data_IF_089528806090
#
_entry.id   IF_089528806090
#
_cell.length_a   1.000
_cell.length_b   1.000
_cell.length_c   1.000
_cell.angle_alpha   90.00
_cell.angle_beta   90.00
_cell.angle_gamma   90.00
#
_symmetry.space_group_name_H-M   'P 1'
#
loop_
_entity.id
_entity.type
_entity.pdbx_description
1 polymer ?
#
# COMPACT_ATOMS: atom_id res chain seq x y z
N UNK A 1 10.19 11.24 18.93
CA UNK A 1 10.10 10.30 18.10
C UNK A 1 11.35 9.36 17.71
N UNK A 2 11.16 8.41 17.55
CA UNK A 2 12.28 7.41 16.84
C UNK A 2 12.10 7.60 15.93
N UNK A 3 13.76 7.85 15.11
CA UNK A 3 14.39 8.42 13.99
C UNK A 3 14.18 6.87 13.42
N UNK A 4 13.15 6.88 12.42
CA UNK A 4 13.28 5.17 11.39
C UNK A 4 14.63 5.92 10.44
N UNK A 5 15.99 4.41 11.07
CA UNK A 5 16.91 4.21 10.30
C UNK A 5 16.81 3.58 9.02
N UNK A 6 17.44 3.50 7.81
CA UNK A 6 17.20 2.46 6.86
C UNK A 6 18.85 1.78 7.15
N UNK A 7 19.16 0.56 6.97
CA UNK A 7 20.24 -0.19 7.24
C UNK A 7 20.35 -0.35 5.92
N UNK A 8 21.51 0.36 4.98
CA UNK A 8 21.84 0.05 3.60
C UNK A 8 22.70 -1.17 3.75
N UNK A 9 22.57 -2.11 2.88
CA UNK A 9 23.24 -3.41 2.91
C UNK A 9 23.75 -3.28 1.93
N UNK A 10 24.20 -3.00 1.33
CA UNK A 10 25.19 -2.42 -0.15
C UNK A 10 25.61 -1.22 -0.38
N UNK A 11 26.65 -1.10 0.08
CA UNK A 11 27.49 0.25 -0.21
C UNK A 11 27.10 1.60 -1.66
N UNK A 12 26.51 0.65 -2.45
CA UNK A 12 26.36 1.15 -3.89
C UNK A 12 25.19 1.17 -3.72
N UNK A 13 24.32 1.37 -2.75
CA UNK A 13 22.34 1.67 -2.88
C UNK A 13 22.20 0.39 -3.81
N UNK A 14 23.02 -0.66 -4.56
CA UNK A 14 21.87 -0.99 -5.97
C UNK A 14 20.97 -2.01 -5.70
N UNK A 15 20.64 -2.62 -4.63
CA UNK A 15 20.20 -3.75 -4.16
C UNK A 15 18.74 -3.94 -3.66
N UNK A 16 19.29 -3.32 -2.13
CA UNK A 16 18.39 -4.02 -1.01
C UNK A 16 18.06 -3.15 0.26
N UNK A 17 17.68 -2.49 0.38
CA UNK A 17 17.66 -1.54 1.55
C UNK A 17 16.42 -1.98 2.55
N UNK A 18 16.62 -2.11 3.63
CA UNK A 18 15.45 -2.41 4.94
C UNK A 18 15.64 -1.20 5.79
N UNK A 19 14.18 -0.70 6.52
CA UNK A 19 13.94 0.06 7.30
C UNK A 19 14.69 -0.93 9.03
N UNK A 20 15.10 0.18 9.72
CA UNK A 20 15.17 -0.25 10.97
C UNK A 20 14.35 -1.10 11.96
N UNK A 21 12.96 -0.85 11.82
CA UNK A 21 11.93 -1.54 12.29
C UNK A 21 11.52 -2.55 11.17
N UNK A 22 11.75 -2.72 10.07
CA UNK A 22 11.87 -3.90 9.16
C UNK A 22 10.35 -3.80 8.55
N UNK A 23 10.23 -2.96 8.19
CA UNK A 23 8.77 -2.55 8.14
C UNK A 23 8.54 -2.30 6.50
N UNK A 24 9.49 -1.57 6.26
CA UNK A 24 9.83 -0.92 4.58
C UNK A 24 10.91 -1.81 4.03
N UNK A 25 10.49 -2.10 2.93
CA UNK A 25 11.55 -2.50 2.07
C UNK A 25 12.03 -2.24 0.75
N UNK A 26 13.09 -1.52 0.15
CA UNK A 26 13.31 -0.75 -1.27
C UNK A 26 13.81 -1.93 -1.82
N UNK A 27 13.68 -2.84 -3.40
CA UNK A 27 14.22 -3.32 -3.55
C UNK A 27 14.57 -2.84 -5.04
N UNK A 28 16.02 -2.97 -5.69
CA UNK A 28 16.20 -2.51 -6.74
C UNK A 28 16.31 -3.81 -8.32
N UNK A 29 15.19 -3.42 -9.06
CA UNK A 29 15.28 -3.99 -10.10
C UNK A 29 15.99 -3.90 -11.35
N UNK A 30 16.61 -4.56 -11.97
CA UNK A 30 17.80 -4.06 -12.93
C UNK A 30 17.58 -5.20 -14.00
N UNK A 31 16.63 -4.99 -14.92
CA UNK A 31 16.73 -5.22 -16.32
C UNK A 31 17.75 -4.62 -17.17
N UNK A 32 17.94 -4.06 -17.41
CA UNK A 32 19.03 -3.46 -18.42
C UNK A 32 19.93 -2.11 -17.38
N UNK A 33 20.59 -1.93 -18.02
CA UNK A 33 22.07 -1.24 -17.29
C UNK A 33 21.29 0.58 -17.28
N UNK A 34 20.55 0.73 -18.19
CA UNK A 34 20.06 2.11 -18.63
C UNK A 34 18.90 2.32 -17.65
N UNK A 35 17.96 1.22 -16.81
CA UNK A 35 16.75 1.55 -16.45
C UNK A 35 16.91 0.65 -15.03
N UNK A 36 16.88 1.33 -13.97
CA UNK A 36 16.77 0.32 -12.80
C UNK A 36 15.53 1.72 -12.05
N UNK A 37 14.99 0.19 -12.30
CA UNK A 37 13.66 0.65 -11.12
C UNK A 37 13.77 0.28 -9.71
N UNK A 38 13.43 1.34 -8.77
CA UNK A 38 13.06 1.24 -7.88
C UNK A 38 11.90 0.21 -7.03
N UNK A 39 11.34 -0.55 -5.99
CA UNK A 39 10.59 -0.81 -5.47
C UNK A 39 10.36 -0.70 -3.80
N UNK A 40 9.03 0.21 -3.67
CA UNK A 40 8.94 0.49 -2.36
C UNK A 40 7.88 -0.41 -1.77
N UNK A 41 7.82 -1.06 -0.71
CA UNK A 41 6.70 -2.28 -0.07
C UNK A 41 7.06 -1.75 1.22
N UNK A 42 5.47 -1.68 1.81
CA UNK A 42 5.31 -1.45 3.33
C UNK A 42 4.74 -3.10 3.83
N UNK A 43 5.59 -3.91 4.90
CA UNK A 43 4.88 -4.86 4.85
C UNK A 43 4.28 -5.20 5.71
N UNK A 44 3.08 -4.16 6.29
CA UNK A 44 1.86 -4.10 6.69
C UNK A 44 0.96 -4.28 5.91
N UNK A 45 1.43 -3.63 4.85
CA UNK A 45 0.56 -3.41 3.79
C UNK A 45 0.41 -4.90 3.01
N UNK A 46 -0.45 -6.08 2.68
CA UNK A 46 -0.12 -7.36 2.19
C UNK A 46 0.08 -6.93 0.30
N UNK A 47 -1.06 -6.53 -0.19
CA UNK A 47 -1.47 -6.43 -1.63
C UNK A 47 -0.86 -5.22 -2.29
N UNK A 48 -1.31 -4.42 -1.77
CA UNK A 48 -1.16 -2.62 -2.01
C UNK A 48 -0.69 -2.06 -1.21
N UNK A 49 -0.82 -0.65 -1.50
CA UNK A 49 -0.64 -0.03 -2.39
C UNK A 49 1.64 0.10 -2.45
N UNK A 50 1.95 0.12 -3.72
CA UNK A 50 3.62 0.17 -3.72
C UNK A 50 4.10 1.33 -4.40
N UNK A 51 5.06 1.52 -4.22
CA UNK A 51 6.11 2.74 -4.74
C UNK A 51 6.90 1.91 -5.92
N UNK A 52 7.07 2.77 -7.00
CA UNK A 52 8.46 2.80 -8.09
C UNK A 52 8.36 3.49 -8.40
N UNK A 53 9.39 3.45 -8.89
CA UNK A 53 10.35 5.19 -9.76
C UNK A 53 11.95 4.59 -9.94
N UNK A 54 12.41 5.62 -10.93
CA UNK A 54 13.95 5.97 -11.05
C UNK A 54 14.82 6.22 -10.04
N UNK A 55 14.64 6.86 -8.76
CA UNK A 55 14.96 7.05 -7.66
C UNK A 55 14.34 6.54 -6.52
N UNK A 56 14.87 6.86 -4.92
CA UNK A 56 14.32 6.86 -3.90
C UNK A 56 12.73 7.93 -3.99
N UNK A 57 13.24 8.96 -3.84
CA UNK A 57 12.40 10.28 -3.76
C UNK A 57 10.85 9.58 -4.46
N UNK A 58 11.34 9.54 -6.10
CA UNK A 58 10.50 9.22 -6.82
C UNK A 58 9.12 7.65 -6.06
N UNK A 59 10.09 6.85 -5.50
CA UNK A 59 9.72 5.71 -5.08
C UNK A 59 8.32 6.24 -3.93
N UNK A 60 8.88 6.99 -2.95
CA UNK A 60 8.17 7.50 -2.09
C UNK A 60 6.74 8.60 -2.11
N UNK A 61 6.93 9.30 -3.64
CA UNK A 61 6.04 10.34 -3.75
C UNK A 61 4.71 9.46 -4.97
N UNK A 62 5.64 7.78 -5.35
CA UNK A 62 4.66 7.51 -6.02
C UNK A 62 3.80 6.29 -4.80
N UNK A 63 4.28 6.10 -3.88
CA UNK A 63 3.65 5.23 -2.93
C UNK A 63 2.42 6.06 -1.71
N UNK A 64 3.06 7.43 -1.77
CA UNK A 64 2.31 8.64 -0.93
C UNK A 64 0.95 8.68 -1.98
N UNK A 65 1.10 8.55 -3.67
CA UNK A 65 -0.08 9.00 -4.02
C UNK A 65 -1.03 7.78 -4.47
N UNK A 66 -0.30 6.61 -4.61
CA UNK A 66 -0.84 5.60 -4.62
C UNK A 66 -1.84 5.32 -3.29
N UNK A 67 -1.23 5.38 -1.78
CA UNK A 67 -2.14 5.74 -0.93
C UNK A 67 -3.32 6.31 -1.15
N UNK A 68 -3.68 7.29 -1.53
CA UNK A 68 -4.15 8.75 -1.65
C UNK A 68 -5.49 7.87 -2.69
N UNK A 69 -5.02 7.22 -3.97
CA UNK A 69 -6.35 6.46 -4.45
C UNK A 69 -6.68 5.42 -3.90
N UNK A 70 -5.87 4.40 -3.14
CA UNK A 70 -6.24 3.77 -2.46
C UNK A 70 -7.30 3.87 -1.30
N UNK A 71 -7.02 5.00 -0.32
CA UNK A 71 -7.71 5.44 0.19
C UNK A 71 -9.44 5.82 -0.37
N UNK A 72 -9.40 6.55 -1.55
CA UNK A 72 -10.55 6.39 -2.76
C UNK A 72 -11.19 5.48 -2.66
N UNK A 73 -10.72 4.16 -2.81
CA UNK A 73 -11.25 3.40 -3.37
C UNK A 73 -11.71 1.97 -1.87
N UNK A 74 -10.84 2.32 -1.30
CA UNK A 74 -11.55 1.73 0.32
C UNK A 74 -13.19 2.62 0.63
N UNK A 75 -12.85 4.23 0.60
CA UNK A 75 -14.26 4.61 0.96
C UNK A 75 -15.54 4.48 0.49
N UNK A 76 -15.02 4.10 -1.26
CA UNK A 76 -16.32 3.78 -1.94
C UNK A 76 -16.88 2.35 -1.68
N UNK A 77 -15.79 1.12 -1.21
CA UNK A 77 -16.04 0.09 -1.20
C UNK A 77 -16.80 -0.20 0.11
N UNK A 78 -16.72 1.02 0.81
CA UNK A 78 -17.40 1.19 2.74
C UNK A 78 -18.25 1.57 2.24
N UNK A 79 -18.63 2.87 2.01
CA UNK A 79 -19.88 3.16 1.41
C UNK A 79 -21.06 2.25 0.73
N UNK A 80 -20.90 1.07 -0.55
CA UNK A 80 -21.42 -0.04 -0.67
C UNK A 80 -21.84 -0.51 0.45
N UNK A 81 -20.77 -0.85 1.18
CA UNK A 81 -20.96 -2.01 2.26
C UNK A 81 -22.09 -1.76 3.42
N UNK A 82 -22.07 -0.71 3.37
CA UNK A 82 -23.68 0.38 4.07
C UNK A 82 -24.38 0.03 3.53
N UNK A 83 -24.29 0.20 2.34
CA UNK A 83 -25.55 0.31 1.28
C UNK A 83 -25.99 -1.24 1.38
N UNK A 84 -25.14 -2.21 1.41
CA UNK A 84 -25.66 -3.64 1.36
C UNK A 84 -26.25 -4.01 2.98
N UNK A 85 -25.45 -3.45 3.97
CA UNK A 85 -25.86 -3.78 4.83
C UNK A 85 -27.72 -3.12 5.35
N UNK A 86 -27.70 -2.07 4.53
CA UNK A 86 -29.49 -1.24 5.11
C UNK A 86 -30.16 -2.53 3.94
N UNK A 87 -29.84 -2.81 2.84
CA UNK A 87 -30.78 -3.29 2.34
C UNK A 87 -30.99 -4.93 2.57
N UNK A 88 -30.16 -5.17 3.64
CA UNK A 88 -30.22 -6.77 4.16
C UNK A 88 -30.96 -6.59 5.30
N UNK A 89 -30.39 -5.54 6.10
CA UNK A 89 -31.44 -5.10 7.43
C UNK A 89 -32.78 -5.09 7.07
N UNK A 90 -33.08 -4.12 5.49
CA UNK A 90 -34.48 -3.89 5.83
C UNK A 90 -35.25 -5.49 5.16
N UNK A 91 -34.55 -6.59 4.18
CA UNK A 91 -35.13 -6.95 4.03
C UNK A 91 -35.17 -8.55 4.93
N UNK A 92 -34.48 -8.35 6.23
CA UNK A 92 -34.42 -9.40 7.32
C UNK A 92 -35.88 -8.96 8.21
N UNK A 93 -36.18 -7.36 8.38
CA UNK A 93 -36.93 -6.79 8.93
C UNK A 93 -38.98 -7.22 8.77
N UNK A 94 -38.50 -7.17 6.90
CA UNK A 94 -39.85 -7.65 6.11
C UNK A 94 -39.96 -8.83 6.48
N UNK A 95 -39.01 -9.93 6.85
CA UNK A 95 -39.17 -11.15 6.69
C UNK A 95 -39.30 -11.49 8.62
N UNK A 96 -38.89 -10.99 9.84
CA UNK A 96 -39.17 -11.07 10.75
C UNK A 96 -41.14 -10.68 11.14
N UNK A 97 -41.52 -9.69 10.46
CA UNK A 97 -42.88 -8.90 10.34
C UNK A 97 -43.73 -10.05 9.87
N UNK A 98 -43.57 -10.77 9.25
CA UNK A 98 -44.66 -12.15 8.81
C UNK A 98 -44.93 -13.06 10.42
N UNK A 99 -46.26 -12.72 10.22
CA UNK A 99 -46.89 -13.57 11.06
C UNK A 99 -47.29 -14.63 10.82
#
# INVERSE_FOLDING_TARGET
>A
MPKINWNITDQELKQEMVSSDNRWHISKTQKDEEESKFFLTNYDLLLAPHGSGPDYKVCFETFIENCDQYIEKIKKIQQEAREHMTVMLEAAKELTHED
#
